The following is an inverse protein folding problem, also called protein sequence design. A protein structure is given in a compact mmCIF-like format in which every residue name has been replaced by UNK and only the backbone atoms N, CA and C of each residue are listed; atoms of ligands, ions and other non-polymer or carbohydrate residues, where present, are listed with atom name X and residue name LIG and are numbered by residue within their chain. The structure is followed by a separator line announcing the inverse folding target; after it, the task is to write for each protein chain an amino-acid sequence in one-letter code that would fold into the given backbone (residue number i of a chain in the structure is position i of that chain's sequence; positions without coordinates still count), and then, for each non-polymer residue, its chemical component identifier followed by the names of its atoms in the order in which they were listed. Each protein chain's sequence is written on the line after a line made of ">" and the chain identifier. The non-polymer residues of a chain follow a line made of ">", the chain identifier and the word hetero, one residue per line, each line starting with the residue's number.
data_IF_672399940594
#
_entry.id   IF_672399940594
#
_cell.length_a   1.000
_cell.length_b   1.000
_cell.length_c   1.000
_cell.angle_alpha   90.00
_cell.angle_beta   90.00
_cell.angle_gamma   90.00
#
_symmetry.space_group_name_H-M   'P 1'
#
loop_
_entity.id
_entity.type
_entity.pdbx_description
1 polymer ?
#
# COMPACT_ATOMS: atom_id res chain seq x y z
N UNK A 1 0.46 15.53 14.63
CA UNK A 1 0.38 14.38 14.52
C UNK A 1 1.99 14.11 13.29
N UNK A 2 3.00 14.73 13.79
CA UNK A 2 4.48 14.72 13.51
C UNK A 2 5.02 13.17 13.49
N UNK A 3 5.14 12.37 12.64
CA UNK A 3 5.38 11.35 12.30
C UNK A 3 6.68 10.88 12.34
N UNK A 4 7.67 11.46 11.50
CA UNK A 4 8.95 10.92 11.15
C UNK A 4 10.26 12.63 11.96
N UNK A 5 9.51 13.05 12.67
CA UNK A 5 10.08 13.83 13.53
C UNK A 5 11.33 13.54 14.39
N UNK A 6 12.87 14.10 13.76
CA UNK A 6 13.79 13.75 14.39
C UNK A 6 13.54 14.01 15.75
N UNK A 7 13.20 15.12 16.70
CA UNK A 7 13.29 15.27 17.89
C UNK A 7 12.44 13.85 18.44
N UNK A 8 11.14 13.75 18.13
CA UNK A 8 10.27 12.73 18.80
C UNK A 8 9.06 11.99 17.92
N UNK A 9 10.09 11.01 17.36
CA UNK A 9 9.54 9.98 16.21
C UNK A 9 8.59 9.37 16.52
N UNK A 10 7.35 8.64 15.80
CA UNK A 10 5.98 7.95 16.16
C UNK A 10 5.84 7.06 15.10
N UNK A 11 5.37 5.84 15.50
CA UNK A 11 4.44 4.96 14.64
C UNK A 11 3.11 4.83 14.99
N UNK A 12 2.65 5.04 13.93
CA UNK A 12 1.01 5.38 13.57
C UNK A 12 0.40 4.03 13.12
N UNK A 13 -0.15 2.87 13.32
CA UNK A 13 -0.72 1.83 13.41
C UNK A 13 -2.08 2.26 13.16
N UNK A 14 -2.71 1.96 11.59
CA UNK A 14 -4.17 2.08 11.26
C UNK A 14 -4.81 0.98 11.23
N UNK A 15 -5.93 0.62 11.79
CA UNK A 15 -6.50 -0.70 11.39
C UNK A 15 -7.89 -0.31 10.71
N UNK A 16 -8.00 -0.81 10.01
CA UNK A 16 -10.02 -1.06 9.99
C UNK A 16 -10.16 -2.25 10.04
N UNK A 17 -12.06 -2.19 10.20
CA UNK A 17 -13.22 -3.18 10.49
C UNK A 17 -13.61 -3.61 9.04
N UNK A 18 -13.34 -4.87 8.22
CA UNK A 18 -14.07 -4.92 7.17
C UNK A 18 -15.55 -4.38 6.68
N UNK A 19 -16.23 -5.17 7.98
CA UNK A 19 -17.68 -4.29 8.28
C UNK A 19 -18.22 -3.27 7.95
N UNK A 20 -17.21 -2.29 8.47
CA UNK A 20 -17.13 -0.87 8.57
C UNK A 20 -16.68 -0.26 7.97
N UNK A 21 -16.11 -0.67 6.72
CA UNK A 21 -15.34 0.33 5.89
C UNK A 21 -15.85 1.46 5.40
N UNK A 22 -16.82 1.45 4.79
CA UNK A 22 -18.07 2.24 3.93
C UNK A 22 -17.60 3.34 4.99
N UNK A 23 -17.93 3.55 6.17
CA UNK A 23 -18.27 4.54 7.38
C UNK A 23 -16.62 5.01 7.74
N UNK A 24 -15.69 4.09 7.96
CA UNK A 24 -14.44 4.50 8.38
C UNK A 24 -13.73 5.30 7.16
N UNK A 25 -13.90 4.81 5.39
CA UNK A 25 -13.43 5.51 4.52
C UNK A 25 -13.13 6.71 4.21
N UNK A 26 -14.12 7.59 5.08
CA UNK A 26 -14.09 9.19 4.77
C UNK A 26 -13.23 9.09 5.93
N UNK A 27 -12.79 9.04 7.39
CA UNK A 27 -12.42 9.40 8.46
C UNK A 27 -11.17 8.86 7.75
N UNK A 28 -10.42 8.01 7.55
CA UNK A 28 -9.99 7.17 7.20
C UNK A 28 -8.86 8.05 6.10
N UNK A 29 -9.20 8.64 5.05
CA UNK A 29 -9.09 8.91 3.72
C UNK A 29 -8.24 10.15 4.39
N UNK A 30 -9.35 11.11 5.59
CA UNK A 30 -8.71 12.23 5.98
C UNK A 30 -7.32 12.42 6.72
N UNK A 31 -7.43 11.73 7.68
CA UNK A 31 -6.49 10.97 8.07
C UNK A 31 -4.93 10.77 7.04
N UNK A 32 -5.17 9.96 6.15
CA UNK A 32 -4.12 9.58 5.20
C UNK A 32 -3.54 10.97 4.15
N UNK A 33 -4.64 11.80 3.60
CA UNK A 33 -4.44 13.03 3.10
C UNK A 33 -3.82 13.85 4.02
N UNK A 34 -3.61 14.25 5.22
CA UNK A 34 -2.40 14.80 6.05
C UNK A 34 -1.37 14.03 6.37
N UNK A 35 -1.38 13.03 6.50
CA UNK A 35 -0.26 12.05 7.09
C UNK A 35 0.44 11.96 5.89
N UNK A 36 0.27 11.96 4.24
CA UNK A 36 1.15 12.07 3.20
C UNK A 36 1.97 13.40 3.21
N UNK A 37 1.44 14.41 3.56
CA UNK A 37 2.23 15.73 3.52
C UNK A 37 3.05 15.86 4.63
N UNK A 38 2.73 15.53 5.76
CA UNK A 38 3.75 15.50 6.94
C UNK A 38 4.80 14.83 6.57
N UNK A 39 4.60 13.33 6.39
CA UNK A 39 5.74 12.58 5.65
C UNK A 39 6.54 12.95 4.88
N UNK A 40 6.08 13.82 3.78
CA UNK A 40 6.87 13.89 2.78
C UNK A 40 7.99 15.36 3.09
N UNK A 41 8.31 15.66 3.82
CA UNK A 41 9.01 16.86 3.79
C UNK A 41 10.00 16.56 4.04
N UNK A 42 11.27 17.47 3.26
CA UNK A 42 12.78 17.62 3.45
C UNK A 42 13.26 17.61 5.33
N UNK A 43 14.43 17.26 5.50
CA UNK A 43 14.87 17.09 6.69
C UNK A 43 14.47 16.50 7.79
N UNK A 44 13.16 15.29 7.32
CA UNK A 44 12.47 14.56 8.42
C UNK A 44 13.49 13.39 7.95
N UNK A 45 13.25 12.50 9.29
CA UNK A 45 13.67 10.92 9.48
C UNK A 45 13.13 10.21 8.43
N UNK A 46 14.12 9.18 7.97
CA UNK A 46 13.67 8.49 6.86
C UNK A 46 12.02 7.61 7.59
N UNK A 47 11.33 7.33 6.81
CA UNK A 47 10.19 7.08 7.11
C UNK A 47 9.78 5.60 6.04
N UNK A 48 8.74 5.03 6.60
CA UNK A 48 8.00 4.33 5.99
C UNK A 48 6.18 4.01 5.92
N UNK A 49 5.68 3.80 5.21
CA UNK A 49 4.57 3.74 4.65
C UNK A 49 4.08 2.37 3.87
N UNK A 50 3.84 1.36 5.29
CA UNK A 50 3.55 0.07 5.29
C UNK A 50 1.59 0.30 4.96
N UNK A 51 1.45 -0.39 3.76
CA UNK A 51 -0.10 -0.62 3.60
C UNK A 51 -0.06 -2.64 2.55
N UNK A 52 -0.89 -3.15 3.52
CA UNK A 52 -1.20 -4.57 3.92
C UNK A 52 -2.13 -4.87 2.57
N UNK A 53 -3.00 -4.26 2.44
CA UNK A 53 -3.76 -4.54 1.48
C UNK A 53 -4.40 -3.00 1.26
N UNK A 54 -3.99 -2.51 -0.15
CA UNK A 54 -4.39 -1.23 -0.44
C UNK A 54 -6.01 -1.05 -0.68
N UNK A 55 -6.74 -1.96 -0.99
CA UNK A 55 -8.22 -1.90 -1.77
C UNK A 55 -8.69 -1.82 -0.02
N UNK A 56 -8.27 -1.99 1.13
CA UNK A 56 -8.99 -1.53 2.23
C UNK A 56 -9.00 -0.72 2.91
N UNK A 57 -8.26 0.81 2.16
CA UNK A 57 -7.94 2.03 2.39
C UNK A 57 -7.50 3.00 0.99
N UNK A 58 -8.93 3.70 0.94
CA UNK A 58 -8.66 4.62 -0.26
C UNK A 58 -7.75 5.60 0.08
N UNK A 59 -6.51 5.58 -0.76
CA UNK A 59 -5.53 6.40 -0.21
C UNK A 59 -5.25 7.61 -1.09
N UNK A 60 -5.98 8.68 -0.99
CA UNK A 60 -5.67 9.90 -1.96
C UNK A 60 -4.48 10.38 -2.14
N UNK A 61 -3.81 10.34 -3.37
CA UNK A 61 -2.50 10.91 -3.40
C UNK A 61 -1.51 10.14 -3.48
N UNK A 62 -1.97 8.81 -3.36
CA UNK A 62 -0.31 7.92 -3.25
C UNK A 62 0.25 8.22 -4.42
N UNK A 63 -0.09 8.08 -5.69
CA UNK A 63 1.00 8.50 -6.68
C UNK A 63 1.91 9.45 -7.08
N UNK A 64 1.44 11.08 -5.98
CA UNK A 64 2.34 12.03 -5.77
C UNK A 64 3.09 11.55 -4.63
N UNK A 65 2.94 10.81 -3.31
CA UNK A 65 3.67 10.47 -2.87
C UNK A 65 4.25 9.27 -3.34
N UNK A 66 4.50 8.16 -4.54
CA UNK A 66 5.52 7.40 -4.38
C UNK A 66 6.34 8.28 -5.73
N UNK A 67 5.65 9.51 -6.09
CA UNK A 67 6.74 10.26 -7.58
C UNK A 67 7.97 10.82 -6.31
N UNK A 68 7.39 11.55 -5.55
CA UNK A 68 8.21 12.29 -3.97
C UNK A 68 8.85 11.97 -3.63
N UNK A 69 8.55 10.64 -2.76
CA UNK A 69 8.83 10.05 -1.66
C UNK A 69 10.64 10.08 -1.72
N UNK A 70 10.90 9.26 -2.71
CA UNK A 70 12.37 8.88 -2.62
C UNK A 70 12.99 10.41 -1.99
N UNK A 71 12.96 11.47 -2.54
CA UNK A 71 13.90 12.53 -2.49
C UNK A 71 13.86 12.89 -0.92
N UNK A 72 12.36 12.71 -0.16
CA UNK A 72 12.22 12.71 1.15
C UNK A 72 12.63 11.70 2.31
N UNK A 73 13.11 10.35 1.23
CA UNK A 73 13.26 9.44 1.99
C UNK A 73 12.44 8.66 2.32
N UNK A 74 11.39 8.77 2.15
CA UNK A 74 10.38 7.52 2.74
C UNK A 74 10.34 6.49 1.83
N UNK A 75 9.74 5.68 2.19
CA UNK A 75 9.55 4.08 1.44
C UNK A 75 8.09 3.50 1.54
N UNK A 76 7.89 3.70 0.19
CA UNK A 76 6.23 3.14 -0.05
C UNK A 76 6.55 1.40 0.10
N UNK A 77 5.47 1.03 0.89
CA UNK A 77 5.36 -0.90 0.33
C UNK A 77 3.86 -1.25 0.47
N UNK A 78 3.13 -1.46 -0.52
CA UNK A 78 1.58 -1.64 -0.70
C UNK A 78 1.62 -3.42 -1.18
N UNK A 79 1.23 -3.90 -0.49
CA UNK A 79 0.53 -4.99 -0.69
C UNK A 79 -0.92 -4.83 -1.46
N UNK A 80 -1.17 -5.79 -2.38
CA UNK A 80 -2.87 -6.15 -3.11
C UNK A 80 -2.79 -7.42 -3.76
N UNK A 81 -3.80 -7.96 -3.70
CA UNK A 81 -3.54 -9.50 -4.27
C UNK A 81 -3.56 -9.69 -5.88
N UNK A 82 -4.15 -8.38 -6.56
CA UNK A 82 -3.97 -8.37 -8.03
C UNK A 82 -4.28 -7.21 -8.84
N UNK A 83 -3.65 -6.90 -9.98
CA UNK A 83 -3.52 -5.21 -10.35
C UNK A 83 -4.66 -5.35 -11.11
N UNK A 84 -5.99 -6.05 -10.64
CA UNK A 84 -7.42 -5.93 -11.49
C UNK A 84 -8.08 -4.95 -10.45
N UNK A 85 -7.98 -5.42 -9.22
CA UNK A 85 -7.97 -4.63 -7.87
C UNK A 85 -7.62 -3.28 -7.65
N UNK A 86 -6.40 -3.44 -7.89
CA UNK A 86 -5.63 -1.60 -8.27
C UNK A 86 -6.51 -1.20 -9.01
N UNK A 87 -6.92 -1.34 -10.26
CA UNK A 87 -7.68 -0.75 -11.34
C UNK A 87 -8.97 -0.56 -11.11
N UNK A 88 -9.78 -1.16 -10.47
CA UNK A 88 -11.11 -0.98 -9.69
C UNK A 88 -10.85 -0.34 -8.84
N UNK A 89 -10.17 0.19 -8.15
CA UNK A 89 -10.54 0.89 -7.08
C UNK A 89 -9.83 2.45 -7.14
N UNK A 90 -9.09 2.72 -7.89
CA UNK A 90 -7.77 3.62 -8.47
C UNK A 90 -7.93 4.41 -9.80
N UNK A 91 -8.45 3.41 -10.67
CA UNK A 91 -9.11 3.68 -11.85
C UNK A 91 -7.50 3.27 -12.81
N UNK A 92 -7.43 3.29 -14.43
CA UNK A 92 -6.94 2.46 -15.10
C UNK A 92 -5.46 4.16 -15.31
N UNK A 93 -5.43 4.96 -15.01
CA UNK A 93 -5.06 5.84 -14.54
C UNK A 93 -3.61 5.90 -14.22
N UNK A 94 -4.19 5.96 -12.55
CA UNK A 94 -3.66 5.67 -11.58
C UNK A 94 -2.84 4.94 -11.00
N UNK A 95 -3.69 3.46 -11.40
CA UNK A 95 -2.89 2.27 -11.21
C UNK A 95 -1.59 2.16 -12.17
N UNK A 96 -1.83 2.44 -13.70
CA UNK A 96 -1.02 2.33 -14.50
C UNK A 96 0.09 2.97 -13.57
N UNK A 97 0.21 3.96 -13.13
CA UNK A 97 1.51 5.05 -12.73
C UNK A 97 2.14 4.45 -11.47
N UNK A 98 1.05 3.46 -10.53
CA UNK A 98 1.72 3.05 -9.45
C UNK A 98 2.38 1.88 -10.07
N UNK A 99 1.64 0.85 -10.80
CA UNK A 99 2.62 -0.35 -11.22
C UNK A 99 3.74 0.32 -12.42
N UNK A 100 3.68 1.21 -12.38
CA UNK A 100 5.05 1.59 -13.44
C UNK A 100 6.35 2.45 -12.73
N UNK A 101 5.68 3.11 -11.31
CA UNK A 101 7.15 4.12 -10.32
C UNK A 101 7.53 2.42 -9.86
N UNK A 102 6.98 1.82 -8.93
CA UNK A 102 7.11 1.27 -8.29
C UNK A 102 8.09 0.02 -9.18
N UNK A 103 9.49 0.44 -8.58
CA UNK A 103 10.50 -0.30 -8.99
C UNK A 103 11.29 -1.52 -8.75
N UNK A 104 10.78 -1.88 -7.04
CA UNK A 104 10.84 -3.22 -6.74
C UNK A 104 9.41 -3.98 -6.74
N UNK A 105 9.43 -5.18 -7.15
CA UNK A 105 7.95 -6.18 -6.97
C UNK A 105 8.52 -7.19 -6.95
N UNK A 106 7.56 -7.64 -5.91
CA UNK A 106 7.16 -9.02 -5.15
C UNK A 106 5.97 -9.80 -5.42
N UNK A 107 6.49 -10.69 -6.30
CA UNK A 107 4.40 -11.88 -7.13
C UNK A 107 4.65 -12.89 -5.95
N UNK A 108 4.18 -13.51 -5.53
CA UNK A 108 3.33 -14.79 -5.87
C UNK A 108 2.59 -15.30 -6.55
N UNK A 109 1.87 -16.44 -6.25
CA UNK A 109 1.23 -16.81 -7.37
C UNK A 109 -0.01 -15.80 -8.18
N UNK A 110 -0.21 -15.39 -8.93
CA UNK A 110 -1.30 -14.28 -9.76
C UNK A 110 -1.36 -15.46 -10.99
N UNK A 111 -2.72 -14.87 -11.56
CA UNK A 111 -3.26 -15.14 -12.69
C UNK A 111 -3.55 -14.29 -13.82
N UNK A 112 -3.95 -14.68 -14.95
CA UNK A 112 -4.45 -13.39 -15.54
C UNK A 112 -3.82 -12.31 -16.61
N UNK A 113 -3.86 -11.39 -16.25
CA UNK A 113 -3.48 -9.87 -17.34
C UNK A 113 -2.45 -9.74 -16.26
N UNK A 114 -2.18 -9.85 -14.62
CA UNK A 114 -1.01 -9.71 -13.79
C UNK A 114 0.06 -10.39 -14.00
N UNK A 115 -0.22 -12.20 -14.46
CA UNK A 115 0.92 -12.95 -14.59
C UNK A 115 1.75 -12.46 -16.14
N UNK A 116 0.80 -11.89 -17.27
CA UNK A 116 1.29 -11.62 -18.40
C UNK A 116 2.03 -10.51 -18.47
N UNK A 117 1.61 -9.55 -17.56
CA UNK A 117 2.74 -8.24 -17.52
C UNK A 117 3.95 -8.64 -16.50
N UNK A 118 3.43 -8.78 -15.56
CA UNK A 118 5.06 -9.38 -14.50
C UNK A 118 5.86 -10.37 -15.64
N UNK A 119 5.70 -10.93 -16.45
CA UNK A 119 6.46 -12.11 -17.69
C UNK A 119 6.76 -11.00 -18.37
N UNK A 120 5.99 -10.30 -19.15
CA UNK A 120 6.43 -8.99 -20.00
C UNK A 120 8.17 -8.27 -19.33
N UNK A 121 7.35 -7.61 -18.18
CA UNK A 121 8.45 -6.72 -17.45
C UNK A 121 9.47 -7.35 -16.97
N UNK A 122 9.77 -8.85 -16.52
CA UNK A 122 11.19 -9.83 -16.08
C UNK A 122 11.39 -10.20 -18.01
N UNK A 123 10.67 -9.37 -19.09
CA UNK A 123 11.62 -9.86 -20.13
C UNK A 123 11.61 -11.41 -20.41
N UNK A 124 12.76 -11.40 -21.76
CA UNK A 124 12.91 -12.15 -22.29
C UNK A 124 14.44 -12.44 -22.69
N UNK A 125 15.13 -13.78 -22.55
CA UNK A 125 16.49 -14.13 -23.09
C UNK A 125 16.49 -15.30 -23.92
N UNK A 126 17.56 -15.26 -24.83
CA UNK A 126 17.89 -15.84 -25.58
C UNK A 126 17.90 -17.28 -25.09
N UNK A 127 17.35 -18.03 -25.68
CA UNK A 127 16.85 -19.74 -25.31
C UNK A 127 17.50 -20.82 -26.61
N UNK A 128 18.81 -21.22 -26.06
CA UNK A 128 18.91 -22.43 -27.18
C UNK A 128 17.87 -23.80 -27.12
N UNK A 129 17.47 -23.87 -28.01
CA UNK A 129 16.78 -25.31 -28.46
C UNK A 129 17.66 -26.18 -29.64
N UNK A 130 17.32 -27.37 -29.21
CA UNK A 130 18.16 -28.29 -29.65
C UNK A 130 16.92 -29.50 -30.04
N UNK A 131 17.01 -30.15 -31.10
CA UNK A 131 15.73 -31.03 -31.64
C UNK A 131 16.72 -31.83 -32.05
N UNK A 132 16.33 -32.98 -31.42
CA UNK A 132 17.25 -34.71 -31.76
C UNK A 132 16.33 -35.06 -32.76
N UNK A 133 16.57 -35.05 -33.96
CA UNK A 133 15.26 -36.57 -34.64
C UNK A 133 16.74 -37.76 -34.67
N UNK A 134 15.76 -38.63 -34.07
CA UNK A 134 15.95 -40.29 -34.20
C UNK A 134 15.97 -40.80 -35.42
N UNK A 135 16.36 -41.38 -36.34
CA UNK A 135 16.12 -42.69 -37.44
C UNK A 135 16.84 -43.66 -37.09
N UNK A 136 16.26 -45.48 -37.62
CA UNK A 136 17.18 -46.13 -37.12
C UNK A 136 18.84 -46.09 -37.66
N UNK A 137 19.35 -45.46 -38.81
CA UNK A 137 20.51 -45.60 -38.76
C UNK A 137 21.38 -44.23 -38.45
N UNK A 138 20.80 -43.41 -38.17
CA UNK A 138 21.28 -42.17 -38.02
C UNK A 138 20.27 -40.99 -36.88
N UNK A 139 21.76 -40.46 -35.93
CA UNK A 139 20.98 -39.00 -35.35
C UNK A 139 21.48 -38.20 -35.39
N UNK A 140 20.22 -36.80 -36.14
CA UNK A 140 20.93 -35.42 -36.24
C UNK A 140 20.47 -34.57 -35.31
N UNK A 141 21.28 -33.84 -34.82
CA UNK A 141 20.74 -32.86 -33.57
C UNK A 141 20.76 -31.46 -34.39
N UNK A 142 19.74 -30.49 -34.73
CA UNK A 142 19.34 -29.13 -35.18
C UNK A 142 19.57 -28.85 -33.84
N UNK A 143 20.64 -27.16 -33.90
CA UNK A 143 20.73 -26.38 -32.95
C UNK A 143 20.04 -24.78 -33.45
N UNK A 144 19.39 -24.16 -32.76
CA UNK A 144 18.30 -23.20 -33.20
C UNK A 144 18.20 -21.92 -31.53
N UNK A 145 18.25 -20.94 -31.96
CA UNK A 145 18.02 -19.69 -30.92
C UNK A 145 16.41 -19.10 -30.91
N UNK A 146 16.07 -18.94 -30.04
CA UNK A 146 14.73 -18.34 -29.69
C UNK A 146 15.08 -17.59 -28.96
N UNK A 147 14.19 -16.37 -28.50
CA UNK A 147 13.93 -15.56 -28.01
C UNK A 147 12.05 -15.87 -26.98
N UNK A 148 12.69 -16.22 -25.47
CA UNK A 148 11.56 -16.64 -25.01
C UNK A 148 11.91 -15.87 -23.57
N UNK A 149 10.89 -16.02 -22.96
CA UNK A 149 9.97 -15.48 -21.62
C UNK A 149 10.73 -15.92 -20.74
N UNK A 150 11.57 -14.58 -19.94
CA UNK A 150 12.80 -15.14 -18.63
C UNK A 150 11.90 -16.22 -17.83
N UNK A 151 10.96 -15.51 -16.98
CA UNK A 151 9.38 -16.12 -16.54
C UNK A 151 8.27 -16.48 -17.12
N UNK A 152 7.63 -17.29 -17.99
CA UNK A 152 6.74 -17.51 -18.36
C UNK A 152 5.55 -17.07 -17.51
N UNK A 153 4.46 -16.40 -18.19
CA UNK A 153 3.12 -16.18 -17.07
C UNK A 153 2.30 -17.90 -16.69
N UNK A 154 2.55 -18.74 -17.64
CA UNK A 154 2.16 -20.17 -16.81
C UNK A 154 2.90 -20.38 -15.87
N UNK A 155 4.19 -20.19 -15.59
CA UNK A 155 5.24 -20.75 -14.41
C UNK A 155 4.49 -19.20 -13.34
N UNK A 156 4.43 -18.19 -13.35
CA UNK A 156 3.54 -17.73 -12.32
C UNK A 156 2.62 -17.90 -11.77
N UNK A 157 1.62 -18.39 -12.91
CA UNK A 157 0.27 -19.17 -12.46
C UNK A 157 0.35 -20.22 -11.74
N UNK A 158 1.49 -20.97 -11.41
CA UNK A 158 1.58 -22.02 -10.98
C UNK A 158 2.79 -22.37 -9.99
N UNK A 159 3.02 -21.12 -9.23
CA UNK A 159 4.06 -20.97 -8.26
C UNK A 159 3.39 -21.70 -7.11
N UNK A 160 3.82 -22.37 -6.26
CA UNK A 160 3.84 -22.87 -4.87
C UNK A 160 3.69 -22.08 -3.91
N UNK A 161 2.97 -22.40 -3.14
CA UNK A 161 3.15 -21.66 -1.52
C UNK A 161 4.51 -21.29 -1.25
N UNK A 162 5.09 -20.14 -0.69
CA UNK A 162 6.36 -19.65 -0.82
C UNK A 162 7.91 -18.95 -1.43
N UNK A 163 6.95 -19.49 -2.45
CA UNK A 163 7.73 -19.47 -4.10
C UNK A 163 6.91 -17.86 -4.43
N UNK A 164 8.72 -16.91 -4.79
CA UNK A 164 8.25 -15.50 -5.47
C UNK A 164 9.18 -15.57 -6.76
N UNK A 165 7.93 -14.58 -7.85
CA UNK A 165 8.95 -14.41 -8.33
C UNK A 165 9.01 -12.48 -8.14
N UNK A 166 10.08 -11.54 -9.21
CA UNK A 166 10.22 -10.73 -8.58
C UNK A 166 11.65 -10.26 -9.29
N UNK A 167 11.39 -8.39 -9.15
CA UNK A 167 12.69 -7.48 -9.19
C UNK A 167 13.03 -6.63 -8.60
N UNK A 168 14.40 -6.41 -8.73
CA UNK A 168 14.80 -5.44 -7.45
C UNK A 168 15.02 -4.43 -8.27
N UNK A 169 15.44 -3.02 -8.11
CA UNK A 169 16.22 -2.18 -8.36
C UNK A 169 17.23 -1.42 -7.90
N UNK A 170 18.31 -1.21 -8.25
CA UNK A 170 19.36 -0.92 -7.30
C UNK A 170 19.52 0.70 -7.62
N UNK A 171 21.07 0.52 -6.51
CA UNK A 171 21.12 2.50 -6.52
C UNK A 171 22.61 2.19 -7.52
N UNK A 172 22.66 3.93 -7.67
CA UNK A 172 24.00 4.31 -8.29
C UNK A 172 25.38 3.34 -7.70
N UNK A 173 25.26 3.92 -6.64
CA UNK A 173 26.63 3.25 -5.79
C UNK A 173 26.20 1.60 -5.40
N UNK A 174 25.10 1.22 -5.75
CA UNK A 174 24.94 -0.49 -4.74
C UNK A 174 24.55 -1.44 -6.01
N UNK A 175 24.97 -1.57 -7.40
CA UNK A 175 24.81 -2.38 -8.13
C UNK A 175 24.28 -3.82 -7.88
N UNK A 176 23.63 -4.03 -8.37
CA UNK A 176 22.78 -5.51 -8.29
C UNK A 176 23.19 -6.70 -9.51
N UNK A 177 23.61 -7.84 -9.33
CA UNK A 177 24.00 -8.17 -10.77
C UNK A 177 22.68 -9.11 -10.89
N UNK A 178 22.20 -9.75 -10.27
CA UNK A 178 20.63 -10.56 -10.73
C UNK A 178 19.60 -9.75 -9.99
N UNK A 179 18.83 -8.93 -10.69
CA UNK A 179 18.06 -7.93 -10.56
C UNK A 179 16.60 -8.84 -10.02
N UNK A 180 16.13 -10.01 -10.83
CA UNK A 180 14.85 -10.82 -10.94
C UNK A 180 15.48 -12.19 -10.66
N UNK A 181 14.73 -12.55 -9.87
CA UNK A 181 14.84 -13.82 -9.32
C UNK A 181 13.41 -14.15 -9.40
N UNK A 182 13.41 -16.00 -8.76
CA UNK A 182 12.21 -16.60 -8.87
C UNK A 182 13.12 -17.40 -7.39
N UNK A 183 12.32 -17.29 -6.70
CA UNK A 183 12.96 -18.36 -5.41
C UNK A 183 11.99 -18.54 -4.37
N UNK A 184 12.12 -19.66 -3.64
CA UNK A 184 11.12 -19.43 -2.24
C UNK A 184 12.02 -18.78 -1.01
N UNK A 185 10.97 -17.62 -0.83
CA UNK A 185 11.29 -17.41 0.98
C UNK A 185 10.94 -18.32 1.84
N UNK A 186 11.96 -18.71 2.72
CA UNK A 186 12.17 -19.37 3.70
C UNK A 186 12.18 -18.81 5.08
N UNK A 187 11.10 -18.50 5.61
CA UNK A 187 10.87 -17.93 6.82
C UNK A 187 11.23 -19.20 8.43
N UNK A 188 12.09 -18.59 9.24
CA UNK A 188 12.45 -19.58 10.05
C UNK A 188 10.97 -19.76 11.26
N UNK A 189 10.41 -20.51 11.37
CA UNK A 189 9.23 -20.74 11.84
C UNK A 189 9.41 -20.90 13.36
N UNK A 190 10.59 -21.57 13.87
CA UNK A 190 11.38 -22.04 15.54
C UNK A 190 11.29 -20.12 15.75
N UNK A 191 12.18 -19.50 14.69
CA UNK A 191 12.72 -18.27 15.60
C UNK A 191 11.06 -16.71 15.41
N UNK A 192 10.31 -17.33 14.63
CA UNK A 192 8.86 -16.72 14.53
C UNK A 192 8.56 -17.21 15.53
N UNK A 193 7.88 -18.10 15.91
CA UNK A 193 7.49 -18.69 17.20
C UNK A 193 7.78 -18.61 18.97
N UNK A 194 9.57 -18.33 18.53
CA UNK A 194 9.86 -17.69 20.15
C UNK A 194 9.64 -16.52 19.97
N UNK A 195 9.77 -15.12 19.06
CA UNK A 195 9.83 -13.81 19.13
C UNK A 195 7.76 -13.47 19.23
N UNK A 196 7.06 -14.30 18.45
CA UNK A 196 5.32 -14.21 19.18
C UNK A 196 4.73 -14.32 20.56
N UNK A 197 5.86 -15.50 20.95
CA UNK A 197 5.47 -16.24 22.16
C UNK A 197 5.66 -14.64 23.32
N UNK A 198 7.00 -14.32 23.02
CA UNK A 198 7.61 -12.92 23.86
C UNK A 198 6.58 -11.56 23.67
N UNK A 199 5.77 -11.42 22.55
CA UNK A 199 4.43 -10.37 22.47
C UNK A 199 3.46 -10.47 23.47
N UNK A 200 4.00 -8.74 23.24
CA UNK A 200 3.59 -8.43 24.86
C UNK A 200 1.71 -8.00 24.02
N UNK A 201 0.36 -7.86 25.28
CA UNK A 201 -0.96 -7.22 24.58
C UNK A 201 -0.50 -6.21 24.29
N UNK A 202 -1.00 -5.23 23.44
CA UNK A 202 -1.38 -4.01 23.05
C UNK A 202 -1.87 -3.70 24.38
N UNK A 203 -1.44 -2.43 25.35
CA UNK A 203 -2.47 -2.05 26.40
C UNK A 203 -3.21 -1.47 25.97
N UNK A 204 -4.41 -1.67 26.84
CA UNK A 204 -5.95 -0.96 26.81
C UNK A 204 -5.58 0.70 26.56
N UNK A 205 -5.53 1.22 25.26
CA UNK A 205 -5.48 2.97 25.25
C UNK A 205 -6.73 3.53 25.81
N UNK A 206 -7.78 2.74 25.66
CA UNK A 206 -9.13 3.66 26.03
C UNK A 206 -10.08 2.58 26.55
N UNK A 207 -10.18 2.79 27.84
CA UNK A 207 -11.58 1.96 28.18
C UNK A 207 -12.75 2.54 28.50
N UNK A 208 -13.62 1.83 28.07
CA UNK A 208 -15.45 2.69 28.23
C UNK A 208 -15.76 2.46 29.61
N UNK A 209 -14.98 1.35 30.47
CA UNK A 209 -15.18 0.89 31.44
C UNK A 209 -14.70 1.78 32.82
N UNK A 210 -15.19 2.43 33.99
CA UNK A 210 -14.99 3.36 34.52
C UNK A 210 -14.20 2.52 35.32
N UNK A 211 -13.75 2.99 36.75
CA UNK A 211 -13.08 2.44 38.12
C UNK A 211 -13.88 1.45 38.80
N UNK A 212 -15.14 1.31 38.53
CA UNK A 212 -16.27 0.50 39.35
C UNK A 212 -16.72 -0.39 38.31
N UNK A 213 -15.64 -0.62 36.85
CA UNK A 213 -16.29 -1.55 36.07
C UNK A 213 -17.74 -1.80 35.15
N UNK A 214 -18.19 -0.19 35.16
CA UNK A 214 -19.46 0.04 34.66
C UNK A 214 -19.11 0.66 33.05
N UNK A 215 -19.30 -0.44 32.23
CA UNK A 215 -19.53 0.50 30.74
C UNK A 215 -20.83 1.37 30.38
N UNK A 216 -19.69 2.70 30.12
CA UNK A 216 -19.87 3.81 29.66
C UNK A 216 -19.85 4.23 28.11
N UNK A 217 -19.39 3.28 27.19
CA UNK A 217 -19.66 3.49 26.12
C UNK A 217 -20.70 3.86 25.58
N UNK A 218 -22.11 3.99 25.61
CA UNK A 218 -23.13 4.44 25.69
C UNK A 218 -23.46 6.30 26.02
N UNK A 219 -22.82 5.98 27.00
CA UNK A 219 -23.20 7.48 27.38
C UNK A 219 -21.82 8.44 26.56
N UNK A 220 -20.86 8.42 26.61
CA UNK A 220 -19.64 8.82 25.75
C UNK A 220 -19.73 9.16 24.35
N UNK A 221 -20.28 8.13 23.55
CA UNK A 221 -20.49 8.38 22.16
C UNK A 221 -21.61 9.32 22.26
N UNK A 222 -22.99 9.15 22.76
CA UNK A 222 -23.92 10.04 22.76
C UNK A 222 -23.63 11.41 23.54
N UNK A 223 -22.36 12.05 24.45
CA UNK A 223 -22.14 12.94 24.45
C UNK A 223 -21.45 13.61 23.82
N UNK A 224 -20.63 12.96 23.03
CA UNK A 224 -19.43 13.36 21.71
C UNK A 224 -20.40 13.54 20.57
N UNK A 225 -21.19 12.51 20.51
CA UNK A 225 -22.69 12.99 19.36
C UNK A 225 -23.22 14.50 19.70
N UNK A 226 -23.67 14.74 20.87
CA UNK A 226 -24.36 16.31 21.13
C UNK A 226 -23.43 17.12 20.91
N UNK A 227 -22.22 16.88 21.07
CA UNK A 227 -21.02 17.66 21.32
C UNK A 227 -20.51 18.48 19.70
N UNK A 228 -20.16 17.52 19.09
CA UNK A 228 -20.19 17.41 17.61
C UNK A 228 -21.28 18.32 16.69
N UNK A 229 -22.37 18.10 17.45
CA UNK A 229 -23.77 19.13 17.07
C UNK A 229 -23.60 20.17 17.20
N UNK A 230 -23.75 20.68 18.62
CA UNK A 230 -23.14 21.60 19.12
C UNK A 230 -22.05 22.41 18.27
N UNK A 231 -20.84 21.80 18.04
CA UNK A 231 -19.31 22.38 17.57
C UNK A 231 -20.08 22.53 15.94
N UNK A 232 -20.85 22.00 15.45
CA UNK A 232 -21.10 22.06 13.88
C UNK A 232 -22.26 23.18 13.95
N UNK A 233 -23.21 23.67 14.89
CA UNK A 233 -23.98 24.88 14.51
C UNK A 233 -23.42 26.11 15.24
N UNK A 234 -22.15 25.98 16.38
CA UNK A 234 -21.45 26.97 16.77
C UNK A 234 -20.29 27.69 15.31
N UNK A 235 -20.32 26.72 14.35
CA UNK A 235 -19.00 27.14 13.18
C UNK A 235 -20.07 27.98 12.46
N UNK A 236 -20.98 27.24 12.10
CA UNK A 236 -22.28 27.73 11.18
C UNK A 236 -22.24 29.48 11.41
N UNK A 237 -23.29 29.58 12.65
CA UNK A 237 -23.17 30.50 13.50
C UNK A 237 -22.06 31.79 13.15
N UNK A 238 -20.82 31.27 13.59
CA UNK A 238 -19.76 31.82 13.39
C UNK A 238 -19.49 32.35 11.82
N UNK A 239 -19.33 31.23 11.18
CA UNK A 239 -19.19 31.75 9.77
C UNK A 239 -20.30 32.57 8.94
N UNK A 240 -21.98 32.43 9.35
CA UNK A 240 -22.67 33.18 8.91
C UNK A 240 -22.57 34.64 9.75
N UNK A 241 -21.78 35.01 10.78
CA UNK A 241 -21.94 35.78 10.85
C UNK A 241 -20.41 36.80 10.66
N UNK A 242 -19.13 35.68 10.19
CA UNK A 242 -18.46 36.73 9.14
C UNK A 242 -18.81 36.53 7.89
N UNK A 243 -19.31 36.34 7.27
CA UNK A 243 -19.59 36.42 6.11
C UNK A 243 -20.94 37.72 5.88
N UNK A 244 -21.63 37.57 6.80
CA UNK A 244 -22.53 39.00 7.43
C UNK A 244 -21.59 40.23 7.70
N UNK A 245 -19.95 40.29 7.87
CA UNK A 245 -19.23 41.19 8.34
C UNK A 245 -18.32 41.33 6.84
N UNK A 246 -18.23 40.63 6.19
CA UNK A 246 -17.34 40.73 5.29
C UNK A 246 -18.07 41.52 3.59
N UNK A 247 -17.64 42.55 3.74
CA UNK A 247 -18.74 43.75 2.48
C UNK A 247 -18.48 42.49 1.17
N UNK A 248 -17.30 41.98 0.95
CA UNK A 248 -17.41 40.88 -0.13
C UNK A 248 -18.15 39.67 -0.28
N UNK A 249 -18.72 39.36 0.38
CA UNK A 249 -19.55 37.87 0.57
C UNK A 249 -21.35 38.49 1.39
N UNK A 250 -21.22 39.40 1.94
CA UNK A 250 -22.41 39.71 2.14
C UNK A 250 -23.61 39.18 1.43
N UNK A 251 -23.50 39.56 0.40
CA UNK A 251 -24.92 39.38 -1.14
C UNK A 251 -25.06 37.43 -1.31
N UNK A 252 -24.61 37.06 -0.14
CA UNK A 252 -24.84 35.33 -0.54
C UNK A 252 -25.67 34.99 0.76
N UNK A 253 -25.53 36.00 1.83
CA UNK A 253 -26.63 35.78 2.96
C UNK A 253 -28.02 36.15 2.44
N UNK A 254 -28.99 35.30 1.92
CA UNK A 254 -30.38 35.91 1.33
C UNK A 254 -31.10 35.73 2.99
N UNK A 255 -31.48 37.17 3.54
CA UNK A 255 -32.47 37.30 3.97
C UNK A 255 -33.91 36.69 3.84
N UNK A 256 -33.92 35.42 4.58
CA UNK A 256 -35.36 35.02 4.31
C UNK A 256 -36.18 35.70 5.97
#
# INVERSE_FOLDING_TARGET
>A
MDINNPKEPKILCVGNNPDRQNIYSAALGLYNSRIVKLINKKGQLKSSVIIDELPTIYFRGLDNLIATARSNKVAVCLGFQDFSQLIRDYGDKEAKVIQNTVGNIFSGQVVGETAKSLSERFGKVLQKRQSMTINRNDKSTSISTQLDSLIPASKISTLTQGMFVGAISDNFDERIEQKIFHAEIVVDNEKVAAETKAYQKIPEILSFVDEQGADKMKQEIESNYRRIKSDIVHIVESEIERIKNDPDLQHLVQEG
#
